data_IF_361410021712
#
_entry.id   IF_361410021712
#
_cell.length_a   1.000
_cell.length_b   1.000
_cell.length_c   1.000
_cell.angle_alpha   90.00
_cell.angle_beta   90.00
_cell.angle_gamma   90.00
#
_symmetry.space_group_name_H-M   'P 1'
#
loop_
_entity.id
_entity.type
_entity.pdbx_description
1 polymer ?
#
# COMPACT_ATOMS: atom_id res chain seq x y z
N UNK A 1 -3.04 -18.26 14.09
CA UNK A 1 -2.65 -18.52 15.58
C UNK A 1 -1.60 -19.92 15.64
N UNK A 2 -0.68 -19.58 16.51
CA UNK A 2 -0.03 -20.71 16.82
C UNK A 2 -0.03 -21.37 18.02
N UNK A 3 0.06 -22.72 17.99
CA UNK A 3 -0.18 -23.37 19.20
C UNK A 3 1.16 -23.84 19.43
N UNK A 4 1.13 -23.69 21.08
CA UNK A 4 2.50 -24.62 21.87
C UNK A 4 1.81 -26.23 21.81
N UNK A 5 2.67 -27.13 21.60
CA UNK A 5 2.45 -28.26 21.89
C UNK A 5 3.29 -29.02 23.27
N UNK A 6 2.85 -29.34 24.10
CA UNK A 6 3.38 -30.36 25.25
C UNK A 6 3.39 -31.63 24.56
N UNK A 7 5.05 -32.14 24.59
CA UNK A 7 4.97 -33.38 24.23
C UNK A 7 4.97 -33.78 25.70
N UNK A 8 4.48 -34.93 25.60
CA UNK A 8 4.03 -35.09 27.33
C UNK A 8 4.95 -36.09 28.22
N UNK A 9 6.17 -36.32 27.50
CA UNK A 9 7.13 -37.00 28.22
C UNK A 9 8.27 -36.90 29.16
N UNK A 10 8.41 -35.53 29.07
CA UNK A 10 9.61 -35.07 29.70
C UNK A 10 10.05 -33.88 31.08
N UNK A 11 9.01 -32.88 30.31
CA UNK A 11 9.16 -31.16 31.21
C UNK A 11 7.79 -30.71 31.76
N UNK A 12 7.98 -30.94 33.21
CA UNK A 12 6.76 -30.18 34.04
C UNK A 12 6.19 -30.72 34.32
N UNK A 13 4.96 -30.26 35.32
CA UNK A 13 3.48 -31.03 35.85
C UNK A 13 2.22 -30.19 34.96
N UNK A 14 1.36 -30.41 35.04
CA UNK A 14 0.35 -29.99 34.56
C UNK A 14 -0.81 -29.18 35.52
N UNK A 15 -1.25 -28.12 35.52
CA UNK A 15 -1.55 -27.46 35.08
C UNK A 15 -0.72 -26.06 34.20
N UNK A 16 -0.42 -26.07 32.92
CA UNK A 16 0.35 -25.13 32.66
C UNK A 16 -0.75 -23.44 32.20
N UNK A 17 0.51 -22.38 32.89
CA UNK A 17 -0.06 -21.46 32.61
C UNK A 17 0.94 -21.06 31.56
N UNK A 18 0.61 -19.53 30.56
CA UNK A 18 1.23 -19.00 29.35
C UNK A 18 1.11 -17.67 29.64
N UNK A 19 2.17 -16.71 28.88
CA UNK A 19 2.66 -15.27 28.86
C UNK A 19 3.26 -15.18 27.36
N UNK A 20 2.42 -14.72 26.90
CA UNK A 20 3.03 -14.03 25.35
C UNK A 20 3.16 -12.44 25.67
N UNK A 21 4.62 -12.63 25.09
CA UNK A 21 5.11 -11.14 24.80
C UNK A 21 4.09 -9.64 24.67
N UNK A 22 3.26 -10.26 23.90
CA UNK A 22 1.35 -9.23 23.98
C UNK A 22 0.82 -8.90 25.04
N UNK A 23 1.36 -9.64 25.89
CA UNK A 23 0.41 -9.86 27.08
C UNK A 23 -1.01 -11.29 26.92
N UNK A 24 -1.07 -11.71 26.23
CA UNK A 24 -2.06 -12.79 25.69
C UNK A 24 -1.57 -13.82 26.77
N UNK A 25 -2.33 -14.70 27.65
CA UNK A 25 -2.14 -15.79 28.79
C UNK A 25 -2.84 -17.10 27.87
N UNK A 26 -3.67 -17.18 27.09
CA UNK A 26 -3.88 -18.58 26.01
C UNK A 26 -2.61 -19.15 25.75
N UNK A 27 -3.08 -21.04 25.41
CA UNK A 27 -1.88 -21.40 25.01
C UNK A 27 -2.20 -21.48 23.79
N UNK A 28 -2.65 -20.45 22.93
CA UNK A 28 -3.12 -19.87 21.40
C UNK A 28 -2.93 -18.60 20.93
N UNK A 29 -1.54 -18.02 21.42
CA UNK A 29 -0.86 -16.99 21.27
C UNK A 29 -1.67 -16.41 19.87
N UNK A 30 -2.68 -15.16 19.56
CA UNK A 30 -2.94 -14.22 18.69
C UNK A 30 -2.02 -13.30 18.67
N UNK A 31 -0.99 -13.36 17.86
CA UNK A 31 0.33 -12.35 17.52
C UNK A 31 0.58 -12.43 16.37
N UNK A 32 0.86 -10.89 15.87
CA UNK A 32 1.05 -9.99 15.01
C UNK A 32 2.24 -10.23 14.15
N UNK A 33 2.84 -10.36 12.72
CA UNK A 33 3.78 -9.90 12.21
C UNK A 33 5.20 -9.86 13.35
N UNK A 34 6.13 -10.84 12.96
CA UNK A 34 7.16 -10.42 14.17
C UNK A 34 8.17 -11.52 14.75
N UNK A 35 8.95 -11.49 15.80
CA UNK A 35 9.40 -12.38 16.68
C UNK A 35 8.75 -12.29 17.58
N UNK A 36 8.10 -13.19 18.47
CA UNK A 36 7.43 -13.83 19.62
C UNK A 36 8.10 -14.57 20.32
N UNK A 37 7.70 -14.20 21.85
CA UNK A 37 8.36 -14.89 23.06
C UNK A 37 7.00 -15.65 23.83
N UNK A 38 6.79 -16.91 24.05
CA UNK A 38 6.05 -17.13 25.12
C UNK A 38 6.79 -18.01 26.09
N UNK A 39 6.67 -17.71 27.64
CA UNK A 39 6.48 -18.15 28.99
C UNK A 39 5.52 -19.30 29.37
N UNK A 40 6.12 -20.34 29.34
CA UNK A 40 5.00 -21.16 29.74
C UNK A 40 5.74 -21.77 31.13
N UNK A 41 4.83 -21.83 32.22
CA UNK A 41 5.47 -22.03 33.56
C UNK A 41 4.30 -23.25 34.06
N UNK A 42 4.50 -24.26 34.94
CA UNK A 42 4.08 -25.14 35.59
C UNK A 42 3.46 -25.18 36.43
N UNK A 43 2.52 -25.76 37.37
CA UNK A 43 2.34 -26.03 38.73
C UNK A 43 3.35 -25.76 39.72
N UNK A 44 4.71 -26.32 39.57
CA UNK A 44 5.66 -26.14 40.57
C UNK A 44 6.74 -24.76 40.16
N UNK A 45 6.33 -24.07 39.20
CA UNK A 45 6.89 -22.97 38.81
C UNK A 45 7.92 -22.93 37.82
N UNK A 46 8.04 -23.87 37.19
CA UNK A 46 9.14 -24.30 36.24
C UNK A 46 8.77 -23.25 35.07
N UNK A 47 9.51 -22.83 34.59
CA UNK A 47 9.24 -21.93 33.41
C UNK A 47 10.47 -22.09 31.86
N UNK A 48 9.70 -22.53 31.31
CA UNK A 48 10.48 -22.17 29.82
C UNK A 48 10.04 -21.44 28.61
N UNK A 49 10.61 -20.69 28.10
CA UNK A 49 10.38 -19.80 26.69
C UNK A 49 10.60 -20.33 25.41
N UNK A 50 9.41 -20.41 24.94
CA UNK A 50 9.25 -20.59 23.56
C UNK A 50 9.52 -19.08 22.64
N UNK A 51 9.97 -19.41 21.52
CA UNK A 51 10.97 -18.30 20.65
C UNK A 51 9.87 -18.43 19.19
N UNK A 52 9.50 -17.62 18.37
CA UNK A 52 8.67 -17.89 16.89
C UNK A 52 8.79 -17.05 16.76
N UNK A 53 9.17 -17.01 14.81
CA UNK A 53 8.40 -15.55 14.10
C UNK A 53 7.16 -15.89 13.29
N UNK A 54 6.52 -14.78 13.28
CA UNK A 54 5.41 -15.23 12.35
C UNK A 54 5.55 -13.98 10.83
N UNK A 55 5.50 -14.53 9.79
CA UNK A 55 5.83 -14.30 9.09
C UNK A 55 4.59 -12.59 8.37
N UNK A 56 5.01 -11.88 7.52
CA UNK A 56 4.60 -10.94 7.48
C UNK A 56 3.28 -10.83 6.18
N UNK A 57 2.06 -10.17 6.28
CA UNK A 57 1.42 -10.37 5.19
C UNK A 57 2.11 -9.61 3.97
N UNK A 58 1.82 -10.16 2.75
CA UNK A 58 2.42 -9.58 1.67
C UNK A 58 1.38 -9.13 0.77
N UNK A 59 1.31 -8.38 0.28
CA UNK A 59 0.45 -7.51 -0.73
C UNK A 59 0.69 -7.08 -1.65
N UNK A 60 0.09 -7.64 -2.57
CA UNK A 60 0.21 -7.48 -4.31
C UNK A 60 -0.79 -6.66 -4.65
N UNK A 61 -0.52 -5.41 -5.48
CA UNK A 61 -1.74 -5.07 -6.10
C UNK A 61 -2.35 -5.14 -7.97
N UNK A 62 -3.06 -5.14 -8.31
CA UNK A 62 -3.39 -6.18 -9.75
C UNK A 62 -4.33 -5.35 -10.04
N UNK A 63 -4.07 -4.31 -11.08
CA UNK A 63 -2.78 -4.06 -11.95
C UNK A 63 -2.03 -3.25 -10.68
N UNK A 64 -0.71 -3.32 -11.03
CA UNK A 64 0.64 -2.58 -10.43
C UNK A 64 0.40 -1.66 -10.67
N UNK A 65 0.15 -1.26 -12.09
CA UNK A 65 0.18 0.31 -12.68
C UNK A 65 -1.21 0.49 -13.42
N UNK A 66 -1.98 2.02 -12.96
CA UNK A 66 -2.67 2.42 -13.95
C UNK A 66 -2.14 3.73 -14.15
N UNK A 67 -2.83 4.07 -15.88
CA UNK A 67 -2.49 4.95 -16.58
C UNK A 67 -3.71 5.26 -16.93
N UNK A 68 -4.28 6.57 -16.91
CA UNK A 68 -5.11 6.57 -17.55
C UNK A 68 -5.01 7.70 -18.73
N UNK A 69 -5.96 7.65 -19.66
CA UNK A 69 -5.55 8.39 -21.05
C UNK A 69 -5.96 9.78 -20.75
N UNK A 70 -5.53 10.72 -21.42
CA UNK A 70 -5.67 11.95 -22.07
C UNK A 70 -7.65 12.55 -21.85
N UNK A 71 -8.43 13.09 -21.53
CA UNK A 71 -9.96 13.29 -21.28
C UNK A 71 -11.15 12.33 -21.01
N UNK A 72 -10.30 10.75 -20.35
CA UNK A 72 -11.25 10.06 -19.73
C UNK A 72 -11.02 10.87 -17.66
N UNK A 73 -11.74 12.01 -17.46
CA UNK A 73 -11.74 11.90 -16.46
C UNK A 73 -12.49 11.07 -15.00
N UNK A 74 -12.97 9.71 -15.95
CA UNK A 74 -13.61 8.84 -15.12
C UNK A 74 -13.26 7.52 -15.98
N UNK A 75 -12.59 6.68 -15.15
CA UNK A 75 -12.15 5.48 -15.74
C UNK A 75 -12.78 4.39 -14.85
N UNK A 76 -13.23 3.40 -15.18
CA UNK A 76 -14.23 2.32 -14.30
C UNK A 76 -13.04 1.08 -14.39
N UNK A 77 -12.52 1.32 -12.87
CA UNK A 77 -10.77 0.50 -12.91
C UNK A 77 -11.50 -0.89 -11.89
N UNK A 78 -11.22 -1.74 -12.29
CA UNK A 78 -11.13 -3.02 -11.17
C UNK A 78 -9.69 -2.94 -10.77
N UNK A 79 -9.90 -3.01 -9.32
CA UNK A 79 -8.44 -2.82 -8.42
C UNK A 79 -9.02 -4.29 -7.19
N UNK A 80 -7.47 -4.98 -7.47
CA UNK A 80 -7.71 -5.89 -6.64
C UNK A 80 -6.37 -5.95 -6.01
N UNK A 81 -6.40 -6.54 -4.88
CA UNK A 81 -5.28 -6.91 -3.59
C UNK A 81 -5.21 -8.14 -3.23
N UNK A 82 -4.40 -8.89 -3.94
CA UNK A 82 -3.68 -10.33 -3.45
C UNK A 82 -3.18 -10.20 -1.90
N UNK A 83 -3.34 -10.59 -0.71
CA UNK A 83 -3.36 -10.89 0.44
C UNK A 83 -2.04 -12.22 0.57
N UNK A 84 -1.77 -12.44 1.06
CA UNK A 84 -0.73 -13.52 1.62
C UNK A 84 0.10 -13.78 2.95
N UNK A 85 0.29 -14.82 3.55
CA UNK A 85 0.78 -14.25 4.66
C UNK A 85 -0.74 -14.45 6.14
N UNK A 86 -0.03 -14.00 7.09
CA UNK A 86 -0.36 -13.91 8.55
C UNK A 86 -1.31 -15.32 9.02
N UNK A 87 -2.85 -15.20 9.00
CA UNK A 87 -3.39 -16.11 9.53
C UNK A 87 -4.77 -16.52 8.26
N UNK A 88 -4.90 -15.20 7.51
CA UNK A 88 -6.04 -15.63 6.03
C UNK A 88 -6.92 -15.20 6.72
N UNK A 89 -7.99 -15.04 5.80
CA UNK A 89 -9.55 -14.36 6.14
C UNK A 89 -8.96 -12.85 6.49
N UNK A 90 -8.78 -12.46 5.09
CA UNK A 90 -8.41 -11.41 4.99
C UNK A 90 -9.59 -10.14 5.22
N UNK A 91 -9.77 -9.41 5.69
CA UNK A 91 -10.49 -7.85 5.31
C UNK A 91 -10.25 -6.46 5.06
N UNK A 92 -10.45 -6.00 3.72
CA UNK A 92 -10.19 -4.94 3.10
C UNK A 92 -10.97 -3.72 3.33
N UNK A 93 -10.41 -2.63 3.70
CA UNK A 93 -10.72 -0.98 3.57
C UNK A 93 -9.78 -0.35 2.71
N UNK A 94 -10.55 0.18 1.99
CA UNK A 94 -10.24 1.31 0.63
C UNK A 94 -10.33 2.67 1.02
N UNK A 95 -9.47 3.48 0.72
CA UNK A 95 -9.16 4.37 1.20
C UNK A 95 -10.83 5.59 0.18
N UNK A 96 -11.56 4.85 -0.55
CA UNK A 96 -12.63 5.06 -1.06
C UNK A 96 -13.89 4.80 0.04
N UNK A 97 -13.79 3.85 1.05
CA UNK A 97 -14.44 3.48 2.08
C UNK A 97 -14.76 2.18 1.74
N UNK A 98 -14.59 1.84 0.78
CA UNK A 98 -15.20 -0.20 0.24
C UNK A 98 -14.90 -0.48 1.35
N UNK A 99 -14.97 -1.95 1.06
CA UNK A 99 -14.74 -3.13 1.78
C UNK A 99 -14.83 -4.31 1.00
N UNK A 100 -14.78 -4.05 -0.01
CA UNK A 100 -15.04 -5.51 -0.56
C UNK A 100 -13.36 -5.54 -2.07
N UNK A 101 -13.40 -6.90 -2.19
CA UNK A 101 -11.95 -6.67 -3.17
C UNK A 101 -11.98 -8.33 -4.11
N UNK A 102 -12.18 -8.14 -5.34
CA UNK A 102 -11.99 -6.87 -5.70
C UNK A 102 -12.92 -5.51 -6.55
N UNK A 103 -12.62 -4.54 -5.95
CA UNK A 103 -13.13 -3.39 -6.12
C UNK A 103 -13.33 -2.63 -7.37
N UNK A 104 -14.57 -2.13 -7.95
CA UNK A 104 -14.60 -1.53 -9.10
C UNK A 104 -15.12 0.05 -8.93
N UNK A 105 -14.22 0.93 -9.04
CA UNK A 105 -14.06 2.18 -8.65
C UNK A 105 -13.89 2.97 -10.02
N UNK A 106 -14.39 4.69 -10.25
CA UNK A 106 -14.75 5.31 -11.26
C UNK A 106 -13.53 6.09 -10.50
N UNK A 107 -12.34 6.20 -10.88
CA UNK A 107 -11.16 6.52 -10.55
C UNK A 107 -10.76 7.82 -11.36
N UNK A 108 -10.29 8.62 -10.28
CA UNK A 108 -9.46 10.11 -10.95
C UNK A 108 -7.98 9.68 -10.58
N UNK A 109 -7.41 10.95 -11.32
CA UNK A 109 -5.63 10.97 -11.00
C UNK A 109 -5.46 10.85 -9.15
N UNK A 110 -4.78 10.31 -9.01
CA UNK A 110 -4.91 10.64 -7.37
C UNK A 110 -3.69 9.28 -6.36
N UNK A 111 -3.84 9.23 -5.88
CA UNK A 111 -3.60 8.46 -4.55
C UNK A 111 -4.13 7.71 -3.50
N UNK A 112 -4.20 6.48 -3.77
CA UNK A 112 -5.18 5.65 -3.16
C UNK A 112 -4.76 4.46 -2.47
N UNK A 113 -4.97 4.04 -1.32
CA UNK A 113 -4.71 3.11 -0.33
C UNK A 113 -5.76 1.87 0.39
N UNK A 114 -5.19 0.95 0.41
CA UNK A 114 -6.48 -0.24 1.20
C UNK A 114 -5.43 -0.74 2.23
N UNK A 115 -5.80 -0.64 3.67
CA UNK A 115 -5.79 -1.23 4.73
C UNK A 115 -5.90 -2.58 4.50
N UNK A 116 -5.36 -4.13 4.89
CA UNK A 116 -6.06 -5.06 4.95
C UNK A 116 -5.45 -5.80 6.40
N UNK A 117 -6.02 -6.09 6.87
CA UNK A 117 -6.66 -6.29 8.09
C UNK A 117 -6.75 -8.15 8.11
N UNK A 118 -5.78 -8.97 8.62
CA UNK A 118 -5.92 -10.52 8.94
C UNK A 118 -6.89 -11.11 9.72
N UNK A 119 -7.02 -12.48 10.21
CA UNK A 119 -7.70 -12.95 11.12
C UNK A 119 -7.63 -12.78 12.72
N UNK A 120 -6.49 -12.27 12.50
CA UNK A 120 -5.75 -12.09 14.45
C UNK A 120 -5.66 -10.80 14.40
N UNK A 121 -6.66 -9.69 13.54
CA UNK A 121 -6.44 -8.71 13.65
C UNK A 121 -5.09 -7.75 13.50
N UNK A 122 -3.74 -8.10 12.81
CA UNK A 122 -3.13 -7.60 11.94
C UNK A 122 -3.18 -6.99 11.08
N UNK A 123 -2.61 -5.97 10.64
CA UNK A 123 -2.93 -4.58 9.76
C UNK A 123 -1.50 -4.73 8.95
N UNK A 124 -1.33 -4.25 7.79
CA UNK A 124 -0.79 -4.01 6.52
C UNK A 124 -1.55 -3.29 5.87
N UNK A 125 -0.79 -2.34 5.26
CA UNK A 125 -1.29 -1.31 3.75
C UNK A 125 -0.45 -0.91 2.90
N UNK A 126 -0.97 -0.69 1.73
CA UNK A 126 -0.60 -0.36 0.46
C UNK A 126 -0.97 0.68 -0.06
N UNK A 127 0.22 1.55 -0.62
CA UNK A 127 -0.56 2.72 -1.42
C UNK A 127 0.14 3.02 -3.10
N UNK A 128 -0.63 3.23 -3.68
CA UNK A 128 -0.68 3.70 -5.04
C UNK A 128 -1.15 4.75 -5.64
N UNK A 129 -0.49 4.74 -7.10
CA UNK A 129 -1.21 6.31 -7.73
C UNK A 129 -1.66 5.49 -9.07
N UNK A 130 -2.48 6.49 -9.16
CA UNK A 130 -3.16 6.32 -10.90
C UNK A 130 -3.11 7.45 -11.02
N UNK A 131 -2.09 7.37 -12.22
CA UNK A 131 -1.41 8.55 -13.05
C UNK A 131 -2.51 9.03 -14.38
N UNK A 132 -3.07 10.18 -14.64
CA UNK A 132 -2.90 10.57 -16.06
C UNK A 132 -2.28 11.22 -16.63
N UNK A 133 -1.41 10.03 -17.74
CA UNK A 133 -0.64 10.63 -18.73
C UNK A 133 -0.13 9.73 -19.83
N UNK A 134 -0.39 9.87 -20.97
CA UNK A 134 -0.20 9.49 -21.82
C UNK A 134 -0.26 10.61 -22.45
N UNK A 135 0.95 9.91 -23.43
CA UNK A 135 2.27 11.15 -24.64
C UNK A 135 1.01 12.00 -25.43
N UNK A 136 -0.55 12.23 -25.32
CA UNK A 136 -1.47 12.50 -25.87
C UNK A 136 -2.06 13.80 -25.04
N UNK A 137 -1.34 13.37 -24.01
CA UNK A 137 -1.43 14.72 -22.51
C UNK A 137 -0.66 15.93 -23.20
N UNK A 138 0.29 15.78 -23.34
CA UNK A 138 0.96 17.02 -23.40
C UNK A 138 0.93 17.91 -25.10
N UNK A 139 0.36 18.94 -24.96
CA UNK A 139 0.27 20.47 -25.78
C UNK A 139 1.38 20.05 -26.53
N UNK A 140 0.68 20.03 -27.87
CA UNK A 140 1.93 20.04 -29.33
C UNK A 140 2.12 21.06 -29.65
N UNK A 141 0.95 22.32 -29.50
CA UNK A 141 1.22 23.72 -29.80
C UNK A 141 0.41 24.09 -28.40
N UNK A 142 0.98 25.40 -28.46
CA UNK A 142 0.22 26.88 -27.65
C UNK A 142 0.60 28.11 -28.45
N UNK A 143 -0.31 29.07 -28.24
CA UNK A 143 -0.11 30.26 -28.87
C UNK A 143 0.41 31.65 -27.88
N UNK A 144 1.23 32.14 -27.48
CA UNK A 144 1.06 32.62 -26.35
C UNK A 144 1.41 34.24 -26.87
N UNK A 145 -0.36 34.62 -27.04
CA UNK A 145 -0.33 36.23 -27.95
C UNK A 145 -1.75 36.68 -26.91
N UNK A 146 -2.06 36.42 -25.56
CA UNK A 146 -2.43 37.26 -24.93
C UNK A 146 -3.41 37.45 -24.86
N UNK A 147 -4.17 36.90 -26.08
CA UNK A 147 -6.20 36.55 -26.21
C UNK A 147 -6.43 35.50 -25.00
N UNK A 148 -6.24 34.90 -23.89
CA UNK A 148 -6.64 33.75 -23.20
C UNK A 148 -6.93 32.72 -23.68
N UNK A 149 -6.44 32.20 -24.65
CA UNK A 149 -7.07 30.99 -25.48
C UNK A 149 -5.35 30.36 -25.86
N UNK A 150 -4.70 29.14 -24.67
CA UNK A 150 -3.77 28.52 -25.16
C UNK A 150 -2.22 29.18 -24.70
N UNK A 151 -2.43 30.02 -24.27
CA UNK A 151 -1.16 31.17 -24.31
C UNK A 151 -0.12 30.60 -23.22
N UNK A 152 -0.46 30.44 -22.32
CA UNK A 152 0.67 28.97 -21.81
C UNK A 152 0.65 27.48 -22.06
N UNK A 153 1.66 26.81 -22.16
CA UNK A 153 2.31 25.38 -22.72
C UNK A 153 1.65 24.88 -20.70
N UNK A 154 0.87 24.40 -20.81
CA UNK A 154 0.01 23.89 -19.36
C UNK A 154 0.27 22.39 -19.54
N UNK A 155 0.85 21.77 -18.67
CA UNK A 155 0.72 20.07 -18.34
C UNK A 155 -0.24 19.83 -17.13
N UNK A 156 -1.52 19.71 -17.91
CA UNK A 156 -2.75 19.97 -16.32
C UNK A 156 -1.99 18.68 -14.98
N UNK A 157 -1.78 17.74 -15.93
CA UNK A 157 -1.73 16.59 -15.06
C UNK A 157 -0.39 16.48 -14.24
N UNK A 158 0.82 17.19 -15.06
CA UNK A 158 2.10 17.09 -14.19
C UNK A 158 2.17 17.18 -12.56
N UNK A 159 1.41 17.68 -12.30
CA UNK A 159 0.83 17.88 -10.64
C UNK A 159 1.10 16.73 -9.79
N UNK A 160 0.90 15.79 -10.30
CA UNK A 160 0.97 14.45 -9.73
C UNK A 160 2.52 13.61 -9.94
N UNK A 161 2.81 14.48 -10.79
CA UNK A 161 4.42 14.24 -10.51
C UNK A 161 5.98 15.03 -9.89
N UNK A 162 5.63 15.44 -8.73
CA UNK A 162 6.04 16.36 -7.59
C UNK A 162 7.49 15.85 -8.00
N UNK A 163 8.29 15.30 -8.58
CA UNK A 163 10.01 14.85 -8.32
C UNK A 163 9.96 14.90 -10.06
N UNK A 164 8.84 15.12 -11.14
CA UNK A 164 8.93 15.18 -12.49
C UNK A 164 9.68 16.06 -12.98
N UNK A 165 10.93 15.95 -13.95
CA UNK A 165 11.71 17.22 -14.64
C UNK A 165 11.44 17.62 -15.62
N UNK A 166 10.75 18.67 -16.45
CA UNK A 166 9.95 18.89 -17.28
C UNK A 166 11.51 20.44 -18.12
N UNK A 167 11.54 19.71 -19.54
CA UNK A 167 13.09 20.32 -19.90
C UNK A 167 12.54 20.50 -21.56
N UNK A 168 12.20 21.81 -22.03
CA UNK A 168 12.29 22.03 -23.09
C UNK A 168 13.26 22.80 -24.04
N UNK A 169 13.52 21.91 -25.26
CA UNK A 169 14.23 22.77 -26.02
C UNK A 169 14.45 22.99 -27.52
N UNK A 170 14.75 24.72 -27.25
CA UNK A 170 15.07 24.83 -29.06
C UNK A 170 15.41 24.21 -29.82
N UNK A 171 15.08 24.51 -31.45
CA UNK A 171 15.61 23.98 -32.10
C UNK A 171 17.09 23.27 -32.76
N UNK A 172 17.45 24.53 -31.86
CA UNK A 172 19.34 24.04 -31.84
C UNK A 172 19.78 23.32 -30.90
N UNK A 173 18.94 22.93 -29.63
CA UNK A 173 19.24 22.48 -28.67
C UNK A 173 19.99 23.26 -27.22
N UNK A 174 19.19 24.23 -27.91
CA UNK A 174 19.52 24.86 -26.88
C UNK A 174 18.40 24.71 -25.51
N UNK A 175 18.51 24.26 -24.32
CA UNK A 175 17.30 24.88 -23.13
C UNK A 175 16.52 26.03 -22.80
N UNK A 176 15.89 26.13 -22.65
CA UNK A 176 14.79 27.21 -22.72
C UNK A 176 13.81 27.05 -21.69
N UNK A 177 13.71 26.37 -21.32
CA UNK A 177 12.60 26.44 -20.55
C UNK A 177 12.98 25.03 -19.35
N UNK A 178 12.86 25.08 -18.14
CA UNK A 178 13.40 23.68 -16.99
C UNK A 178 12.25 23.95 -15.83
N UNK A 179 11.35 22.97 -15.29
CA UNK A 179 10.67 22.78 -14.21
C UNK A 179 10.56 21.80 -13.19
N UNK A 180 10.81 21.42 -12.03
CA UNK A 180 10.51 20.66 -11.53
C UNK A 180 9.44 20.86 -10.69
N UNK A 181 8.42 19.63 -11.16
CA UNK A 181 7.13 19.27 -10.75
C UNK A 181 6.02 20.23 -11.23
N UNK A 182 7.00 20.56 -11.91
CA UNK A 182 5.96 21.91 -13.20
C UNK A 182 5.02 22.37 -12.69
N UNK A 183 5.49 23.09 -11.44
CA UNK A 183 4.43 24.26 -10.18
C UNK A 183 4.08 25.38 -11.17
N UNK A 184 5.14 26.14 -12.15
CA UNK A 184 4.77 26.78 -13.09
C UNK A 184 4.69 26.45 -14.75
N UNK A 185 3.82 26.69 -15.48
CA UNK A 185 3.64 26.97 -16.30
C UNK A 185 4.68 27.39 -17.69
N UNK A 186 4.83 27.19 -18.83
CA UNK A 186 5.50 27.95 -19.68
C UNK A 186 4.88 28.82 -20.53
N UNK A 187 5.16 30.03 -20.24
CA UNK A 187 4.32 31.03 -21.33
C UNK A 187 5.37 31.69 -21.97
#
# INVERSE_FOLDING_TARGET
TTTVYDDNDLWGAQPYTYLWDNGDVTAHGNVCPWFHRVWVTDVNGCEVVGELTVDEIQLTLNPSDIILECDITNLDVELNVNATGGTGNYTYLWSSGETVNPINLMLNPGVYSVEVTDGNNCQEDTVFHIAAMSTDCIPNVFTPNDDGDNDVWSLEDAFFYSDSEVRVYNRYGKLVFKSVGYTTPWD
#
